data_IF_416793067230
#
_entry.id   IF_416793067230
#
_cell.length_a   1.000
_cell.length_b   1.000
_cell.length_c   1.000
_cell.angle_alpha   90.00
_cell.angle_beta   90.00
_cell.angle_gamma   90.00
#
_symmetry.space_group_name_H-M   'P 1'
#
loop_
_entity.id
_entity.type
_entity.pdbx_description
1 polymer ?
#
# COMPACT_ATOMS: atom_id res chain seq x y z
N UNK A 1 -20.41 -12.45 26.99
CA UNK A 1 -19.07 -12.50 26.47
C UNK A 1 -18.98 -10.75 27.37
N UNK A 2 -18.34 -10.12 27.72
CA UNK A 2 -18.08 -8.26 27.91
C UNK A 2 -17.34 -8.21 27.09
N UNK A 3 -17.53 -6.79 26.15
CA UNK A 3 -17.22 -6.19 25.52
C UNK A 3 -18.09 -6.48 23.80
N UNK A 4 -17.63 -5.19 23.01
CA UNK A 4 -17.95 -5.01 21.61
C UNK A 4 -17.48 -5.92 20.99
N UNK A 5 -17.82 -6.41 19.96
CA UNK A 5 -17.18 -7.55 18.79
C UNK A 5 -17.36 -6.41 17.37
N UNK A 6 -16.86 -6.70 16.78
CA UNK A 6 -16.50 -6.21 15.51
C UNK A 6 -17.40 -6.80 14.51
N UNK A 7 -18.57 -6.67 13.98
CA UNK A 7 -18.85 -7.62 13.37
C UNK A 7 -18.10 -7.88 11.51
N UNK A 8 -18.14 -9.15 11.53
CA UNK A 8 -17.52 -9.82 10.42
C UNK A 8 -18.49 -11.05 9.78
N UNK A 9 -18.53 -10.81 8.28
CA UNK A 9 -19.27 -11.63 7.48
C UNK A 9 -19.35 -11.18 5.67
N UNK A 10 -19.76 -12.56 5.13
CA UNK A 10 -19.60 -12.00 3.57
C UNK A 10 -20.35 -11.08 3.41
N UNK A 11 -19.93 -9.96 2.23
CA UNK A 11 -20.66 -9.00 1.87
C UNK A 11 -22.20 -9.51 1.19
N UNK A 12 -23.16 -9.55 1.59
CA UNK A 12 -24.39 -10.23 1.35
C UNK A 12 -25.59 -8.90 0.78
N UNK A 13 -24.73 -7.65 0.61
CA UNK A 13 -25.70 -6.55 -0.49
C UNK A 13 -26.52 -5.66 1.62
N UNK A 14 -25.99 -5.67 2.36
CA UNK A 14 -26.23 -4.97 3.46
C UNK A 14 -26.68 -3.44 3.46
N UNK A 15 -27.68 -2.98 3.46
CA UNK A 15 -28.16 -1.76 3.03
C UNK A 15 -29.01 -0.84 3.98
N UNK A 16 -28.79 -1.39 5.54
CA UNK A 16 -29.32 -0.87 6.88
C UNK A 16 -27.79 -0.34 7.76
N UNK A 17 -27.76 0.48 8.56
CA UNK A 17 -27.28 0.59 9.30
C UNK A 17 -27.01 -0.29 10.47
N UNK A 18 -26.18 -1.21 10.60
CA UNK A 18 -25.84 -2.30 11.93
C UNK A 18 -24.71 -2.13 12.76
N UNK A 19 -24.90 -2.31 14.35
CA UNK A 19 -24.04 -1.84 15.44
C UNK A 19 -24.02 -2.93 16.31
N UNK A 20 -22.81 -3.80 16.55
CA UNK A 20 -23.15 -4.76 17.55
C UNK A 20 -23.17 -3.95 19.16
N UNK A 21 -24.03 -4.37 19.99
CA UNK A 21 -23.89 -3.60 21.44
C UNK A 21 -23.43 -4.76 22.37
N UNK A 22 -22.98 -4.52 23.24
CA UNK A 22 -22.77 -5.25 24.54
C UNK A 22 -23.80 -6.02 25.33
N UNK A 23 -23.91 -7.07 25.45
CA UNK A 23 -25.17 -7.94 26.17
C UNK A 23 -25.98 -6.88 27.17
N UNK A 24 -25.36 -6.45 28.28
CA UNK A 24 -25.98 -5.40 28.93
C UNK A 24 -27.16 -3.94 28.44
N UNK A 25 -26.55 -3.31 27.16
CA UNK A 25 -26.94 -2.55 26.72
C UNK A 25 -28.01 -3.24 25.79
N UNK A 26 -27.54 -4.38 25.10
CA UNK A 26 -28.71 -4.79 24.39
C UNK A 26 -29.67 -5.39 25.38
N UNK A 27 -30.21 -6.05 26.78
CA UNK A 27 -30.96 -6.05 27.31
C UNK A 27 -31.73 -4.92 27.93
N UNK A 28 -31.33 -4.31 27.75
CA UNK A 28 -32.22 -2.33 28.35
C UNK A 28 -32.63 -2.21 26.73
N UNK A 29 -31.85 -2.09 25.91
CA UNK A 29 -32.28 -1.53 24.74
C UNK A 29 -34.13 -2.87 24.46
N UNK A 30 -33.70 -3.89 24.65
CA UNK A 30 -34.91 -4.42 24.34
C UNK A 30 -36.21 -4.39 25.09
N UNK A 31 -35.81 -3.93 26.70
CA UNK A 31 -36.52 -3.76 27.61
C UNK A 31 -37.20 -2.75 27.65
N UNK A 32 -36.53 -1.38 26.79
CA UNK A 32 -37.11 -0.45 26.59
C UNK A 32 -38.54 -0.58 25.62
N UNK A 33 -37.62 -0.87 24.21
CA UNK A 33 -38.37 -1.61 22.99
C UNK A 33 -39.76 -2.04 23.29
N UNK A 34 -39.45 -3.35 24.50
CA UNK A 34 -40.78 -3.88 24.79
C UNK A 34 -41.97 -2.91 25.99
N UNK A 35 -41.47 -2.56 26.78
CA UNK A 35 -42.37 -1.44 27.22
C UNK A 35 -42.60 -0.56 26.40
N UNK A 36 -42.48 0.09 25.35
CA UNK A 36 -42.71 1.21 24.35
C UNK A 36 -42.12 0.97 22.98
N UNK A 37 -43.15 0.29 22.23
CA UNK A 37 -42.75 0.03 20.62
C UNK A 37 -42.51 1.22 19.61
N UNK A 38 -42.79 2.12 20.32
CA UNK A 38 -42.19 3.89 19.57
C UNK A 38 -40.99 4.34 20.01
N UNK A 39 -40.10 3.34 20.72
CA UNK A 39 -38.59 3.64 21.23
C UNK A 39 -37.75 4.15 20.29
N UNK A 40 -37.75 5.02 20.04
CA UNK A 40 -36.72 5.18 18.72
C UNK A 40 -34.99 5.38 19.26
N UNK A 41 -34.17 4.40 18.43
CA UNK A 41 -32.73 4.09 18.55
C UNK A 41 -32.19 5.56 17.58
N UNK A 42 -31.16 6.45 17.93
CA UNK A 42 -30.75 7.47 17.21
C UNK A 42 -29.31 6.38 17.12
N UNK A 43 -28.66 5.81 15.55
CA UNK A 43 -27.05 4.90 15.26
C UNK A 43 -26.63 6.50 15.14
N UNK A 44 -25.13 6.49 15.51
CA UNK A 44 -24.58 7.83 14.94
C UNK A 44 -23.46 7.16 15.87
N UNK A 45 -22.19 8.14 14.80
CA UNK A 45 -20.56 8.30 15.26
C UNK A 45 -20.27 9.51 16.04
N UNK A 46 -20.02 9.01 17.00
CA UNK A 46 -19.33 10.36 18.31
C UNK A 46 -18.33 10.75 18.09
N UNK A 47 -17.67 10.36 16.80
CA UNK A 47 -16.50 11.23 16.57
C UNK A 47 -16.09 10.48 14.90
N UNK A 48 -16.49 12.12 14.15
CA UNK A 48 -15.81 11.49 12.72
C UNK A 48 -14.51 11.40 12.19
N UNK A 49 -13.85 10.49 11.91
CA UNK A 49 -12.62 10.72 11.61
C UNK A 49 -12.43 10.69 10.34
N UNK A 50 -11.53 11.96 9.67
CA UNK A 50 -11.85 12.10 8.52
C UNK A 50 -10.41 11.80 8.00
N UNK A 51 -10.16 10.73 7.13
CA UNK A 51 -8.70 9.82 6.68
C UNK A 51 -8.69 10.24 5.58
N UNK A 52 -7.77 10.32 4.97
CA UNK A 52 -7.16 10.67 3.48
C UNK A 52 -6.76 9.64 3.47
N UNK A 53 -7.46 8.37 2.58
CA UNK A 53 -6.72 7.29 2.24
C UNK A 53 -6.19 7.53 0.61
N UNK A 54 -5.06 7.21 0.15
CA UNK A 54 -4.41 6.91 -0.78
C UNK A 54 -5.27 5.26 -1.20
N UNK A 55 -5.94 5.19 -2.17
CA UNK A 55 -6.05 3.33 -3.03
C UNK A 55 -4.47 3.10 -3.48
N UNK A 56 -3.88 1.64 -3.33
CA UNK A 56 -3.10 1.30 -4.03
C UNK A 56 -2.89 1.70 -5.55
N UNK A 57 -4.53 2.07 -6.43
CA UNK A 57 -5.00 2.34 -7.77
C UNK A 57 -5.00 3.98 -7.96
N UNK A 58 -5.11 4.86 -7.01
CA UNK A 58 -4.80 6.07 -7.17
C UNK A 58 -3.07 7.07 -6.88
N UNK A 59 -2.04 6.09 -6.83
CA UNK A 59 -1.19 6.35 -6.89
C UNK A 59 0.08 6.73 -8.08
N UNK A 60 0.58 7.37 -8.07
CA UNK A 60 1.41 7.93 -9.03
C UNK A 60 3.02 8.35 -9.07
N UNK A 61 3.73 8.15 -10.15
CA UNK A 61 4.97 8.56 -9.70
C UNK A 61 5.24 9.68 -10.95
N UNK A 62 5.42 10.82 -10.63
CA UNK A 62 6.27 11.91 -10.59
C UNK A 62 7.84 11.93 -11.28
N UNK A 63 8.38 12.50 -12.14
CA UNK A 63 9.87 12.53 -12.32
C UNK A 63 9.91 13.93 -13.00
N UNK A 64 11.41 14.32 -13.08
CA UNK A 64 12.10 15.41 -13.16
C UNK A 64 12.33 14.94 -14.92
N UNK A 65 11.42 16.36 -15.94
CA UNK A 65 10.96 16.13 -17.10
C UNK A 65 10.06 16.20 -17.40
N UNK A 66 8.84 16.34 -16.30
CA UNK A 66 7.68 16.60 -16.84
C UNK A 66 6.52 15.27 -16.80
N UNK A 67 7.12 14.32 -16.48
CA UNK A 67 6.32 12.53 -17.35
C UNK A 67 5.62 11.92 -15.96
N UNK A 68 4.46 11.71 -15.79
CA UNK A 68 3.88 11.32 -15.17
C UNK A 68 3.57 9.53 -15.38
N UNK A 69 3.29 8.40 -14.18
CA UNK A 69 3.05 7.21 -14.32
C UNK A 69 2.42 7.02 -13.18
N UNK A 70 0.80 6.44 -13.70
CA UNK A 70 -0.06 6.00 -12.62
C UNK A 70 0.33 4.52 -12.37
N UNK A 71 0.12 4.18 -11.18
CA UNK A 71 0.88 2.81 -10.57
C UNK A 71 0.25 1.91 -9.64
N UNK A 72 0.29 0.72 -9.14
CA UNK A 72 -0.51 -0.07 -8.04
C UNK A 72 0.67 -0.07 -6.93
N UNK A 73 0.55 0.70 -5.96
CA UNK A 73 0.81 0.63 -4.90
C UNK A 73 0.92 -0.64 -3.98
N UNK A 74 1.99 -0.52 -2.99
CA UNK A 74 1.83 -2.18 -2.14
C UNK A 74 2.34 -1.26 -0.82
N UNK A 75 1.93 -0.80 0.13
CA UNK A 75 2.20 -0.27 1.24
C UNK A 75 2.08 -1.38 2.40
N UNK A 76 3.48 -1.35 3.47
CA UNK A 76 3.32 -1.63 4.25
C UNK A 76 3.55 -3.17 4.27
N UNK A 77 4.38 -4.16 4.25
CA UNK A 77 4.58 -5.69 4.35
C UNK A 77 3.72 -6.47 3.70
N UNK A 78 3.22 -6.01 2.03
CA UNK A 78 2.68 -6.74 1.29
C UNK A 78 1.08 -7.36 2.09
N UNK A 79 0.30 -7.11 3.16
CA UNK A 79 -0.50 -7.06 3.90
C UNK A 79 -0.85 -5.99 4.74
N UNK A 80 -0.19 -4.75 5.02
CA UNK A 80 -1.03 -4.10 5.98
C UNK A 80 -1.90 -2.98 5.14
N UNK A 81 -1.52 -1.77 6.13
CA UNK A 81 -2.91 -0.16 6.24
C UNK A 81 -2.56 0.19 5.36
N UNK A 82 -3.28 1.26 4.47
CA UNK A 82 -2.97 2.07 3.70
C UNK A 82 -2.97 3.47 4.35
N UNK A 83 -1.34 4.22 4.02
CA UNK A 83 -1.40 5.37 4.64
C UNK A 83 -0.92 6.26 3.84
N UNK A 84 -1.91 6.92 3.51
CA UNK A 84 -1.61 8.23 3.01
C UNK A 84 -0.24 8.75 2.72
N UNK A 85 0.38 8.98 4.22
CA UNK A 85 1.52 9.87 4.61
C UNK A 85 2.74 8.79 3.63
N UNK A 86 2.75 7.91 3.13
CA UNK A 86 3.65 7.06 2.44
C UNK A 86 4.13 7.52 1.13
N UNK A 87 4.47 9.01 1.13
CA UNK A 87 5.50 9.64 0.09
C UNK A 87 6.80 9.25 -0.20
N UNK A 88 7.46 9.01 -1.28
CA UNK A 88 8.78 9.28 -1.16
C UNK A 88 9.35 10.37 -2.43
N UNK A 89 10.33 11.19 -1.67
CA UNK A 89 10.60 11.63 -3.01
C UNK A 89 12.28 11.76 -2.65
N UNK A 90 12.90 11.61 -3.86
CA UNK A 90 14.36 11.28 -3.57
C UNK A 90 14.85 10.86 -5.25
N UNK A 91 15.97 10.77 -5.17
CA UNK A 91 16.96 10.62 -6.62
C UNK A 91 16.75 8.78 -6.68
N UNK A 92 16.37 8.26 -8.19
CA UNK A 92 16.44 6.81 -8.62
C UNK A 92 17.86 6.16 -8.38
N UNK A 93 18.08 5.27 -8.02
CA UNK A 93 18.82 4.10 -8.48
C UNK A 93 18.68 2.78 -9.33
N UNK A 94 18.73 2.61 -10.07
CA UNK A 94 18.30 1.36 -10.97
C UNK A 94 19.14 0.27 -10.56
N UNK A 95 18.20 -0.64 -10.37
CA UNK A 95 19.19 -2.15 -9.37
C UNK A 95 19.99 -2.97 -10.08
N UNK A 96 21.05 -3.39 -9.75
CA UNK A 96 22.06 -4.30 -10.11
C UNK A 96 22.27 -5.63 -9.54
N UNK A 97 21.40 -6.91 -10.06
CA UNK A 97 20.77 -6.84 -11.51
C UNK A 97 19.43 -5.93 -11.17
N UNK A 98 19.13 -5.49 -12.50
CA UNK A 98 18.23 -4.87 -13.06
C UNK A 98 16.83 -5.19 -12.42
N UNK A 99 16.59 -6.57 -12.76
CA UNK A 99 15.41 -7.18 -12.48
C UNK A 99 15.67 -7.18 -10.71
N UNK A 100 16.69 -6.89 -9.77
CA UNK A 100 16.51 -7.35 -8.13
C UNK A 100 16.53 -8.65 -7.82
N UNK A 101 17.18 -9.66 -8.36
CA UNK A 101 16.83 -10.86 -8.41
C UNK A 101 18.53 -11.30 -7.96
N UNK A 102 18.73 -11.07 -6.47
CA UNK A 102 19.85 -12.19 -5.89
C UNK A 102 19.52 -12.99 -5.18
N UNK A 103 19.48 -14.05 -4.73
CA UNK A 103 19.43 -15.25 -4.00
C UNK A 103 18.22 -15.54 -3.88
N UNK A 104 17.12 -15.51 -4.20
CA UNK A 104 16.13 -16.10 -4.01
C UNK A 104 15.99 -17.52 -5.22
N UNK A 105 17.10 -18.58 -5.18
CA UNK A 105 17.23 -19.45 -5.29
C UNK A 105 16.50 -20.58 -4.91
N UNK A 106 15.41 -20.39 -3.93
CA UNK A 106 14.76 -21.23 -2.91
C UNK A 106 13.17 -20.82 -3.38
N UNK A 107 13.45 -19.66 -3.90
CA UNK A 107 11.77 -19.00 -4.25
C UNK A 107 10.93 -18.90 -2.80
N UNK A 108 11.52 -18.58 -1.70
CA UNK A 108 10.83 -18.30 -0.41
C UNK A 108 10.49 -16.92 -0.40
N UNK A 109 10.97 -15.78 -1.04
CA UNK A 109 10.88 -14.82 -1.33
C UNK A 109 11.57 -13.78 -0.45
N UNK A 110 12.88 -14.35 0.00
CA UNK A 110 13.69 -13.98 1.30
C UNK A 110 14.62 -12.97 0.13
N UNK A 111 14.87 -12.17 1.01
CA UNK A 111 16.56 -11.37 0.30
C UNK A 111 17.71 -12.22 0.65
N UNK A 112 18.93 -11.59 -0.34
CA UNK A 112 19.90 -12.94 -0.60
C UNK A 112 20.52 -11.87 0.38
N UNK A 113 21.89 -13.02 1.28
CA UNK A 113 22.42 -12.73 1.80
C UNK A 113 23.96 -11.47 1.04
N UNK A 114 24.17 -11.81 -0.10
CA UNK A 114 25.12 -10.86 -0.54
C UNK A 114 24.13 -9.53 -1.27
N UNK A 115 23.07 -9.33 -1.25
CA UNK A 115 22.77 -8.14 -1.68
C UNK A 115 23.12 -8.04 -3.23
N UNK A 116 22.01 -6.32 -3.51
CA UNK A 116 22.82 -5.90 -4.79
C UNK A 116 23.68 -5.85 -4.95
N UNK A 117 24.24 -5.94 -6.25
CA UNK A 117 25.68 -5.42 -6.36
C UNK A 117 26.40 -3.90 -6.53
N UNK A 118 25.23 -3.19 -6.59
CA UNK A 118 25.60 -1.56 -6.03
C UNK A 118 24.18 -1.12 -5.30
N UNK A 119 24.13 -2.25 -3.99
CA UNK A 119 23.86 -1.73 -2.48
C UNK A 119 24.42 -0.31 -2.47
N UNK A 120 25.91 0.03 -2.46
CA UNK A 120 26.60 0.87 -1.75
C UNK A 120 25.72 2.30 -2.07
N UNK A 121 25.58 2.51 -3.56
CA UNK A 121 24.48 3.62 -3.86
C UNK A 121 23.21 3.69 -3.61
N UNK A 122 22.46 2.95 -3.01
CA UNK A 122 21.10 3.22 -2.38
C UNK A 122 20.72 3.25 -1.47
N UNK A 123 21.18 3.92 -0.45
CA UNK A 123 20.99 4.59 0.59
C UNK A 123 19.85 5.71 0.87
N UNK A 124 19.18 6.03 0.91
CA UNK A 124 18.38 7.39 1.07
C UNK A 124 17.78 7.76 -0.16
N UNK A 125 17.91 6.38 -1.65
CA UNK A 125 17.28 6.68 -2.97
C UNK A 125 16.22 5.73 -3.24
N UNK A 126 15.16 5.93 -4.41
CA UNK A 126 14.34 5.34 -4.75
C UNK A 126 15.01 3.84 -5.64
N UNK A 127 14.73 3.02 -5.37
CA UNK A 127 15.40 1.63 -5.94
C UNK A 127 14.19 1.42 -7.32
N UNK A 128 14.73 1.40 -8.73
CA UNK A 128 14.00 1.28 -9.90
C UNK A 128 14.62 -0.17 -10.41
N UNK A 129 13.58 -1.06 -10.33
CA UNK A 129 13.77 -2.38 -10.71
C UNK A 129 12.85 -2.89 -11.66
N UNK A 130 13.23 -4.19 -12.62
CA UNK A 130 12.36 -4.32 -13.52
C UNK A 130 11.82 -5.62 -12.94
N UNK A 131 10.67 -6.33 -13.26
CA UNK A 131 9.76 -7.21 -12.98
C UNK A 131 10.48 -8.53 -13.60
N UNK A 132 9.99 -9.60 -13.43
CA UNK A 132 10.47 -11.36 -13.59
C UNK A 132 11.81 -12.03 -13.26
N UNK A 133 11.81 -12.93 -12.91
CA UNK A 133 12.74 -13.86 -12.56
C UNK A 133 12.08 -14.05 -11.29
N UNK A 134 12.22 -13.53 -9.86
CA UNK A 134 11.79 -13.84 -8.39
C UNK A 134 10.80 -13.40 -7.92
N UNK A 135 10.33 -13.69 -6.88
CA UNK A 135 9.28 -12.77 -5.99
C UNK A 135 9.39 -11.00 -6.38
N UNK A 136 8.17 -10.10 -5.77
CA UNK A 136 8.15 -8.60 -5.76
C UNK A 136 8.86 -8.79 -4.37
N UNK A 137 8.32 -9.53 -3.49
CA UNK A 137 8.81 -9.37 -2.00
C UNK A 137 10.26 -9.37 -2.26
N UNK A 138 10.93 -10.25 -2.95
CA UNK A 138 12.11 -10.54 -3.01
C UNK A 138 13.37 -9.05 -3.21
N UNK A 139 12.74 -8.48 -4.39
CA UNK A 139 12.87 -7.58 -5.31
C UNK A 139 13.31 -5.77 -4.09
N UNK A 140 11.77 -6.26 -3.40
CA UNK A 140 11.78 -4.84 -2.69
C UNK A 140 12.34 -5.13 -1.45
N UNK A 141 12.90 -6.18 -0.88
CA UNK A 141 13.44 -6.36 0.61
C UNK A 141 14.99 -6.63 -0.01
N UNK A 142 15.46 -6.78 -0.95
CA UNK A 142 16.65 -6.36 -1.74
C UNK A 142 17.32 -5.00 -1.26
N UNK A 143 16.06 -4.43 -2.34
CA UNK A 143 16.35 -2.78 -2.10
C UNK A 143 16.07 -2.01 -0.97
N UNK A 144 15.40 -2.55 0.09
CA UNK A 144 15.35 -2.06 1.48
C UNK A 144 16.67 -2.49 2.44
N UNK A 145 17.22 -3.59 2.30
CA UNK A 145 18.27 -4.32 2.68
C UNK A 145 19.33 -3.22 2.71
N UNK A 146 19.18 -2.53 1.32
CA UNK A 146 20.47 -1.88 0.77
C UNK A 146 20.28 -0.23 1.37
N UNK A 147 19.58 -0.18 1.80
CA UNK A 147 19.16 1.17 2.34
C UNK A 147 18.15 2.01 1.74
N UNK A 148 17.70 1.93 0.51
CA UNK A 148 16.49 2.38 -0.09
C UNK A 148 15.13 2.63 0.79
N UNK A 149 15.05 4.14 0.45
CA UNK A 149 13.74 4.45 1.03
C UNK A 149 12.53 4.48 0.15
N UNK A 150 12.14 3.80 -0.96
CA UNK A 150 11.20 3.60 -1.44
C UNK A 150 11.51 2.27 -2.96
N UNK A 151 11.08 1.97 -3.68
CA UNK A 151 10.87 0.65 -4.33
C UNK A 151 9.96 1.06 -5.86
N UNK A 152 10.38 1.30 -7.12
CA UNK A 152 9.51 1.24 -8.05
C UNK A 152 9.84 0.04 -9.05
N UNK A 153 8.66 -0.81 -9.38
CA UNK A 153 8.67 -2.03 -9.95
C UNK A 153 8.34 -1.59 -11.17
N UNK A 154 8.73 -1.86 -12.75
CA UNK A 154 8.37 -1.40 -13.41
C UNK A 154 7.71 -3.19 -14.82
N UNK A 155 7.20 -3.01 -15.27
CA UNK A 155 6.91 -3.88 -16.18
C UNK A 155 7.54 -4.77 -17.10
N UNK A 156 7.70 -5.93 -17.44
CA UNK A 156 8.16 -6.23 -18.90
C UNK A 156 7.26 -5.74 -19.61
N UNK A 157 8.05 -7.48 -20.47
CA UNK A 157 7.09 -6.74 -22.30
C UNK A 157 5.71 -6.97 -21.81
N UNK A 158 4.79 -7.81 -20.98
CA UNK A 158 3.48 -7.78 -21.02
C UNK A 158 3.05 -6.13 -20.29
N UNK A 159 1.70 -6.25 -21.17
CA UNK A 159 1.05 -4.57 -21.28
C UNK A 159 0.10 -4.72 -19.67
N UNK A 160 -0.12 -3.58 -19.14
CA UNK A 160 -0.64 -3.14 -18.13
C UNK A 160 0.28 -3.22 -16.39
N UNK A 161 -0.60 -3.09 -15.40
CA UNK A 161 -0.21 -3.12 -14.14
C UNK A 161 -0.86 -4.19 -13.34
N UNK A 162 -0.19 -4.74 -12.59
CA UNK A 162 -0.78 -5.79 -11.70
C UNK A 162 -0.40 -5.10 -9.88
N UNK A 163 -0.97 -5.78 -9.36
CA UNK A 163 -0.72 -5.66 -7.76
C UNK A 163 0.02 -7.02 -7.53
N UNK A 164 1.11 -6.31 -7.06
CA UNK A 164 2.10 -6.81 -6.34
C UNK A 164 1.28 -7.92 -5.33
N UNK A 165 2.32 -9.16 -5.21
CA UNK A 165 1.70 -9.77 -3.77
C UNK A 165 3.04 -10.64 -4.00
N UNK A 166 3.20 -11.05 -2.37
CA UNK A 166 3.91 -11.96 -1.89
C UNK A 166 3.99 -12.66 -0.55
N UNK A 167 4.90 -13.38 0.11
CA UNK A 167 4.88 -13.55 1.32
C UNK A 167 5.72 -12.17 2.03
N UNK A 168 4.95 -12.18 3.42
CA UNK A 168 5.31 -11.31 4.30
C UNK A 168 6.85 -11.59 4.95
N UNK A 169 7.43 -10.45 4.59
CA UNK A 169 8.38 -10.31 4.68
C UNK A 169 9.82 -9.71 5.54
N UNK A 170 8.17 -8.74 6.00
CA UNK A 170 9.16 -8.00 6.91
C UNK A 170 8.91 -6.25 5.98
N UNK A 171 9.06 -6.18 4.89
CA UNK A 171 8.76 -4.99 3.93
C UNK A 171 8.37 -3.55 4.51
N UNK A 172 9.19 -2.82 4.91
CA UNK A 172 8.78 -1.41 5.50
C UNK A 172 8.94 -0.08 4.94
N UNK A 173 9.36 0.17 2.97
CA UNK A 173 9.61 0.94 2.07
C UNK A 173 8.62 0.97 1.46
N UNK A 174 8.05 1.91 0.67
CA UNK A 174 6.95 2.16 -0.07
C UNK A 174 7.41 1.20 -1.43
N UNK A 175 6.35 0.44 -2.06
CA UNK A 175 6.53 0.19 -3.22
C UNK A 175 5.07 0.38 -4.29
N UNK A 176 5.85 1.02 -5.58
CA UNK A 176 4.49 1.28 -6.83
C UNK A 176 5.29 0.20 -7.62
N UNK A 177 4.07 -0.23 -8.59
CA UNK A 177 3.96 -0.93 -9.68
C UNK A 177 3.65 -0.15 -10.96
N UNK A 178 4.32 -0.01 -11.90
CA UNK A 178 4.34 1.15 -13.19
C UNK A 178 4.39 0.27 -14.12
N UNK A 179 4.05 0.45 -15.33
CA UNK A 179 3.48 -0.27 -16.74
C UNK A 179 5.23 0.14 -16.93
N UNK A 180 5.43 -1.02 -18.15
CA UNK A 180 6.82 -1.25 -19.10
C UNK A 180 7.07 -0.14 -20.18
N UNK A 181 6.28 0.73 -20.18
CA UNK A 181 6.92 1.51 -21.12
C UNK A 181 6.97 2.80 -20.53
N UNK A 182 6.58 3.39 -18.79
CA UNK A 182 6.64 4.24 -17.85
C UNK A 182 8.00 3.79 -17.66
N UNK A 183 8.12 2.65 -16.89
CA UNK A 183 9.75 2.26 -16.51
C UNK A 183 10.40 2.62 -17.20
N UNK A 184 10.67 2.02 -18.40
CA UNK A 184 11.67 2.17 -19.81
C UNK A 184 11.97 3.61 -19.53
N UNK A 185 10.98 4.25 -20.11
CA UNK A 185 11.30 6.09 -20.23
C UNK A 185 11.77 6.53 -19.04
N UNK A 186 11.74 5.85 -17.40
CA UNK A 186 11.96 6.22 -16.33
C UNK A 186 13.64 5.68 -16.47
N UNK A 187 13.97 4.65 -16.90
CA UNK A 187 15.22 3.90 -16.67
C UNK A 187 16.26 4.64 -17.62
N UNK A 188 15.88 4.85 -18.96
CA UNK A 188 16.29 5.75 -19.75
C UNK A 188 16.75 7.07 -19.40
N UNK A 189 15.58 7.88 -18.51
CA UNK A 189 15.84 9.14 -17.51
C UNK A 189 16.83 9.16 -16.98
N UNK A 190 17.00 8.06 -15.85
CA UNK A 190 18.10 8.20 -14.34
C UNK A 190 19.39 7.40 -15.48
N UNK A 191 19.64 6.88 -16.93
CA UNK A 191 20.66 6.38 -17.00
C UNK A 191 21.17 7.74 -17.77
N UNK A 192 20.42 8.62 -18.42
CA UNK A 192 20.92 9.97 -18.59
C UNK A 192 21.13 10.78 -17.85
N UNK A 193 20.66 10.70 -17.12
CA UNK A 193 21.11 11.57 -15.67
C UNK A 193 20.80 10.95 -14.65
N UNK A 194 21.43 10.59 -13.74
CA UNK A 194 21.74 10.34 -12.52
C UNK A 194 21.73 11.03 -11.48
N UNK A 195 21.25 12.03 -11.55
CA UNK A 195 20.59 13.45 -10.86
C UNK A 195 19.01 13.17 -10.62
N UNK A 196 18.17 12.26 -11.63
CA UNK A 196 16.64 12.08 -11.60
C UNK A 196 16.00 12.23 -10.24
N UNK A 197 15.20 12.72 -10.41
CA UNK A 197 14.64 12.90 -8.76
C UNK A 197 13.05 12.39 -9.38
N UNK A 198 12.68 10.96 -8.59
CA UNK A 198 10.81 10.97 -8.29
C UNK A 198 10.44 11.65 -7.28
N UNK A 199 9.29 11.55 -7.28
CA UNK A 199 8.38 11.53 -6.85
C UNK A 199 6.69 10.52 -6.45
N UNK A 200 6.65 10.15 -5.80
CA UNK A 200 5.75 8.85 -5.43
C UNK A 200 4.96 9.53 -4.43
N UNK A 201 3.83 9.63 -4.87
CA UNK A 201 2.60 9.96 -4.37
C UNK A 201 1.18 9.62 -4.48
N UNK A 202 0.36 9.99 -3.62
CA UNK A 202 -1.20 10.13 -4.19
C UNK A 202 -1.85 11.49 -4.97
N UNK A 203 -2.24 11.04 -5.94
CA UNK A 203 -3.00 11.58 -6.77
C UNK A 203 -3.97 12.77 -5.98
N UNK A 204 -3.93 13.82 -6.78
CA UNK A 204 -4.74 15.23 -5.83
C UNK A 204 -6.34 14.68 -5.57
N UNK A 205 -6.64 13.90 -6.00
CA UNK A 205 -8.21 13.54 -6.00
C UNK A 205 -8.53 12.09 -5.22
N UNK A 206 -7.59 12.75 -3.90
CA UNK A 206 -7.70 11.61 -2.97
C UNK A 206 -9.13 11.83 -2.09
N UNK A 207 -9.77 10.90 -2.15
CA UNK A 207 -11.20 10.56 -1.58
C UNK A 207 -11.17 10.80 -0.55
N UNK A 208 -11.54 11.62 0.53
CA UNK A 208 -12.15 12.12 2.08
C UNK A 208 -13.04 11.32 1.87
N UNK A 209 -12.32 9.70 3.04
CA UNK A 209 -13.47 8.91 3.39
C UNK A 209 -14.09 9.27 4.71
N UNK A 210 -15.31 9.63 5.29
CA UNK A 210 -15.77 10.22 6.29
C UNK A 210 -15.90 8.53 6.81
N UNK A 211 -15.23 8.15 8.03
CA UNK A 211 -15.12 7.08 8.73
C UNK A 211 -15.30 7.07 9.94
N UNK A 212 -16.29 6.03 10.20
CA UNK A 212 -16.64 5.93 12.01
C UNK A 212 -16.33 4.80 12.50
N UNK A 213 -15.45 4.45 13.26
CA UNK A 213 -14.51 3.73 13.94
C UNK A 213 -15.91 3.01 14.38
N UNK A 214 -15.59 1.35 14.59
CA UNK A 214 -16.92 0.56 15.39
C UNK A 214 -17.04 1.14 16.64
N UNK A 215 -15.75 1.27 17.26
CA UNK A 215 -15.67 2.08 18.69
C UNK A 215 -16.48 2.97 18.86
N UNK A 216 -16.24 4.00 17.93
CA UNK A 216 -16.80 5.38 17.94
C UNK A 216 -18.71 5.46 17.81
N UNK A 217 -19.32 4.27 17.95
CA UNK A 217 -20.80 4.15 17.48
C UNK A 217 -21.36 3.39 18.68
#
# INVERSE_FOLDING_TARGET
RPGTVVMSGPDVGITIPSIFIEGVAGDALNAAVTADPTTMVDIHCDERRIYQICQAEDMVVDWTGGFHASGHAVFDGYGGVHDATLTAQATVVIADPLNGCVGDETGDGQASPTGLANAAAMPGKIALIRRGVCFFTTKVMNAQNAGAIGAIIYNDDRPGTVVMSGPDVGITIPSIFIEGVAGDALNAAVTADASTVVDIHCDEETRNWEYCDAEDM
#
